data_IF_809273161776
#
_entry.id   IF_809273161776
#
_cell.length_a   1.000
_cell.length_b   1.000
_cell.length_c   1.000
_cell.angle_alpha   90.00
_cell.angle_beta   90.00
_cell.angle_gamma   90.00
#
_symmetry.space_group_name_H-M   'P 1'
#
loop_
_entity.id
_entity.type
_entity.pdbx_description
1 polymer ?
#
# COMPACT_ATOMS: atom_id res chain seq x y z
N UNK A 1 -82.39 20.37 -68.34
CA UNK A 1 -82.87 20.30 -66.52
C UNK A 1 -82.61 20.92 -65.83
N UNK A 2 -83.20 21.22 -64.61
CA UNK A 2 -83.26 22.43 -63.41
C UNK A 2 -82.17 22.12 -62.74
N UNK A 3 -81.57 22.91 -62.23
CA UNK A 3 -80.10 22.75 -61.35
C UNK A 3 -80.27 21.93 -60.15
N UNK A 4 -81.87 21.83 -59.50
CA UNK A 4 -81.92 20.71 -58.46
C UNK A 4 -82.10 19.64 -58.86
N UNK A 5 -82.03 18.55 -60.40
CA UNK A 5 -82.16 17.57 -60.41
C UNK A 5 -80.75 17.13 -61.14
N UNK A 6 -79.62 18.21 -61.23
CA UNK A 6 -78.05 18.03 -60.77
C UNK A 6 -77.33 17.61 -60.00
N UNK A 7 -78.01 18.60 -58.69
CA UNK A 7 -77.52 18.47 -57.45
C UNK A 7 -77.75 17.22 -57.10
N UNK A 8 -79.27 16.84 -57.22
CA UNK A 8 -79.94 15.42 -56.74
C UNK A 8 -78.73 14.23 -57.37
N UNK A 9 -78.54 14.38 -58.43
CA UNK A 9 -77.57 12.88 -58.82
C UNK A 9 -75.79 13.29 -58.45
N UNK A 10 -75.40 14.23 -58.22
CA UNK A 10 -74.54 15.23 -57.89
C UNK A 10 -74.00 13.84 -56.38
N UNK A 11 -75.42 14.40 -55.19
CA UNK A 11 -75.37 13.68 -54.09
C UNK A 11 -75.14 12.32 -53.93
N UNK A 12 -76.25 11.52 -54.73
CA UNK A 12 -76.82 10.80 -55.11
C UNK A 12 -75.38 9.93 -55.80
N UNK A 13 -74.43 10.17 -56.37
CA UNK A 13 -73.03 9.42 -56.99
C UNK A 13 -71.98 9.90 -55.85
N UNK A 14 -71.88 10.90 -55.15
CA UNK A 14 -71.26 11.16 -54.21
C UNK A 14 -71.32 10.13 -53.11
N UNK A 15 -72.58 9.86 -52.38
CA UNK A 15 -73.37 8.44 -51.33
C UNK A 15 -72.52 7.55 -52.23
N UNK A 16 -72.62 6.77 -53.20
CA UNK A 16 -72.53 5.17 -54.12
C UNK A 16 -70.96 5.55 -54.06
N UNK A 17 -70.24 6.28 -54.30
CA UNK A 17 -68.52 6.62 -54.34
C UNK A 17 -67.97 6.09 -52.75
N UNK A 18 -69.11 7.33 -51.75
CA UNK A 18 -68.52 7.00 -50.38
C UNK A 18 -69.02 5.69 -49.67
N UNK A 19 -69.34 5.04 -49.73
CA UNK A 19 -70.23 3.52 -49.49
C UNK A 19 -68.56 2.40 -49.31
N UNK A 20 -68.42 2.35 -50.64
CA UNK A 20 -67.11 1.65 -51.32
C UNK A 20 -65.59 1.91 -49.85
N UNK A 21 -65.63 3.15 -50.19
CA UNK A 21 -64.64 3.73 -49.67
C UNK A 21 -64.72 3.42 -48.00
N UNK A 22 -65.89 3.51 -47.37
CA UNK A 22 -65.97 3.38 -45.80
C UNK A 22 -66.27 1.86 -45.45
N UNK A 23 -66.88 0.93 -45.99
CA UNK A 23 -65.92 -0.35 -46.11
C UNK A 23 -64.88 -0.70 -46.22
N UNK A 24 -63.93 -0.35 -47.35
CA UNK A 24 -62.33 -0.27 -47.36
C UNK A 24 -61.88 0.04 -45.83
N UNK A 25 -62.18 1.01 -45.63
CA UNK A 25 -61.81 1.92 -43.95
C UNK A 25 -62.47 1.08 -43.22
N UNK A 26 -63.57 0.58 -42.49
CA UNK A 26 -63.97 -0.51 -41.62
C UNK A 26 -62.88 -1.48 -41.95
N UNK A 27 -62.49 -2.07 -42.78
CA UNK A 27 -61.76 -3.08 -43.00
C UNK A 27 -60.23 -3.13 -42.89
N UNK A 28 -60.03 -2.00 -43.34
CA UNK A 28 -58.27 -1.47 -43.04
C UNK A 28 -58.14 -1.06 -41.56
N UNK A 29 -59.00 -0.57 -41.17
CA UNK A 29 -58.81 0.18 -39.60
C UNK A 29 -58.63 -0.20 -38.60
N UNK A 30 -59.21 -1.53 -38.07
CA UNK A 30 -58.59 -2.73 -37.53
C UNK A 30 -57.13 -3.27 -37.75
N UNK A 31 -56.86 -3.28 -38.72
CA UNK A 31 -55.63 -4.13 -38.95
C UNK A 31 -54.46 -3.07 -38.80
N UNK A 32 -54.27 -1.71 -38.80
CA UNK A 32 -54.22 -0.56 -38.59
C UNK A 32 -53.67 -0.39 -37.04
N UNK A 33 -54.51 -0.36 -36.45
CA UNK A 33 -54.71 -0.09 -34.94
C UNK A 33 -54.46 -1.17 -34.51
N UNK A 34 -54.12 -3.03 -34.58
CA UNK A 34 -53.88 -3.82 -34.35
C UNK A 34 -52.15 -3.35 -34.38
N UNK A 35 -51.48 -3.32 -35.48
CA UNK A 35 -50.21 -3.22 -35.95
C UNK A 35 -49.61 -1.86 -34.90
N UNK A 36 -50.21 -0.84 -34.92
CA UNK A 36 -49.82 0.08 -33.71
C UNK A 36 -50.09 -0.43 -32.33
N UNK A 37 -50.82 -1.07 -32.02
CA UNK A 37 -50.53 -1.73 -30.82
C UNK A 37 -49.46 -2.69 -30.64
N UNK A 38 -49.41 -3.55 -31.49
CA UNK A 38 -47.63 -3.97 -31.22
C UNK A 38 -46.82 -3.20 -31.31
N UNK A 39 -46.48 -1.94 -31.56
CA UNK A 39 -45.43 -1.37 -31.91
C UNK A 39 -45.09 -0.70 -30.84
N UNK A 40 -46.69 -0.15 -29.97
CA UNK A 40 -46.31 0.39 -28.58
C UNK A 40 -46.00 -0.31 -27.61
N UNK A 41 -46.39 -1.47 -27.49
CA UNK A 41 -45.65 -2.84 -26.58
C UNK A 41 -44.13 -3.22 -26.78
N UNK A 42 -43.69 -2.77 -27.98
CA UNK A 42 -42.41 -3.04 -28.28
C UNK A 42 -41.38 -2.06 -27.95
N UNK A 43 -42.06 -0.96 -28.27
CA UNK A 43 -41.44 0.33 -28.06
C UNK A 43 -41.54 0.80 -26.37
N UNK A 44 -42.52 -0.34 -25.22
CA UNK A 44 -42.34 -0.03 -23.98
C UNK A 44 -41.55 -1.47 -23.44
N UNK A 45 -41.48 -2.13 -24.06
CA UNK A 45 -40.21 -3.38 -24.11
C UNK A 45 -38.66 -3.34 -24.25
N UNK A 46 -38.82 -2.03 -25.20
CA UNK A 46 -36.96 -1.56 -25.36
C UNK A 46 -36.97 -0.69 -24.52
N UNK A 47 -38.29 0.29 -24.17
CA UNK A 47 -37.41 0.95 -23.38
C UNK A 47 -37.13 0.53 -21.48
N UNK A 48 -37.67 -0.67 -21.17
CA UNK A 48 -37.92 -1.42 -19.81
C UNK A 48 -36.60 -2.05 -20.28
N UNK A 49 -35.94 -2.51 -21.45
CA UNK A 49 -34.45 -3.32 -21.88
C UNK A 49 -33.49 -2.22 -21.76
N UNK A 50 -34.12 -1.22 -21.93
CA UNK A 50 -32.76 -0.07 -22.06
C UNK A 50 -32.09 0.27 -20.77
N UNK A 51 -33.56 0.27 -19.66
CA UNK A 51 -32.91 1.03 -18.24
C UNK A 51 -32.50 -0.03 -17.57
N UNK A 52 -32.74 -1.48 -17.88
CA UNK A 52 -32.18 -3.05 -17.34
C UNK A 52 -30.63 -2.96 -17.83
N UNK A 53 -30.35 -2.79 -19.36
CA UNK A 53 -29.11 -2.48 -19.53
C UNK A 53 -28.56 -1.49 -18.60
N UNK A 54 -29.09 -0.14 -18.61
CA UNK A 54 -28.22 0.84 -17.96
C UNK A 54 -28.03 0.89 -16.63
N UNK A 55 -29.01 -0.04 -15.67
CA UNK A 55 -28.40 -0.49 -14.57
C UNK A 55 -28.01 -1.64 -14.41
N UNK A 56 -27.23 -2.46 -14.91
CA UNK A 56 -26.39 -3.55 -15.62
C UNK A 56 -24.75 -2.59 -15.50
N UNK A 57 -24.98 -1.52 -16.54
CA UNK A 57 -23.75 -1.68 -17.02
C UNK A 57 -23.36 -0.69 -15.64
N UNK A 58 -24.12 0.41 -14.72
CA UNK A 58 -23.75 0.51 -13.80
C UNK A 58 -23.54 0.20 -12.59
N UNK A 59 -23.69 -1.45 -12.70
CA UNK A 59 -23.44 -2.46 -11.08
C UNK A 59 -22.10 -2.55 -12.11
N UNK A 60 -21.37 -3.20 -13.04
CA UNK A 60 -20.60 -3.29 -13.76
C UNK A 60 -19.50 -2.28 -13.38
N UNK A 61 -19.51 -1.06 -13.91
CA UNK A 61 -18.94 -0.11 -13.81
C UNK A 61 -18.59 0.11 -11.75
N UNK A 62 -19.56 -0.23 -11.17
CA UNK A 62 -19.20 0.06 -9.58
C UNK A 62 -18.19 -1.18 -9.32
N UNK A 63 -18.53 -2.17 -9.67
CA UNK A 63 -17.35 -3.21 -9.01
C UNK A 63 -16.20 -3.42 -9.90
N UNK A 64 -15.95 -2.56 -10.94
CA UNK A 64 -14.60 -2.52 -11.63
C UNK A 64 -14.12 -1.35 -10.76
N UNK A 65 -14.55 -0.48 -10.38
CA UNK A 65 -14.12 0.53 -9.68
C UNK A 65 -13.34 0.15 -7.92
N UNK A 66 -14.61 -0.78 -7.42
CA UNK A 66 -14.28 -1.62 -6.02
C UNK A 66 -13.02 -2.69 -6.67
N UNK A 67 -12.63 -3.25 -7.68
CA UNK A 67 -11.71 -3.78 -7.70
C UNK A 67 -10.96 -3.39 -8.48
N UNK A 68 -10.63 -2.22 -8.94
CA UNK A 68 -9.57 -1.30 -9.37
C UNK A 68 -9.05 -0.65 -7.94
N UNK A 69 -10.09 -0.37 -6.74
CA UNK A 69 -8.99 0.09 -5.78
C UNK A 69 -8.32 -1.13 -4.99
N UNK A 70 -8.78 -1.69 -4.93
CA UNK A 70 -8.46 -3.33 -4.10
C UNK A 70 -7.17 -3.80 -4.58
N UNK A 71 -6.90 -3.54 -5.78
CA UNK A 71 -5.32 -3.72 -6.80
C UNK A 71 -5.09 -2.68 -6.38
N UNK A 72 -5.10 -1.43 -6.37
CA UNK A 72 -4.49 -0.52 -5.66
C UNK A 72 -4.00 -0.96 -4.52
N UNK A 73 -4.69 -1.15 -3.33
CA UNK A 73 -4.44 -1.42 -1.99
C UNK A 73 -3.75 -2.23 -2.18
N UNK A 74 -3.67 -3.94 -2.91
CA UNK A 74 -3.07 -4.68 -2.57
C UNK A 74 -1.36 -4.45 -3.36
N UNK A 75 -1.54 -3.68 -4.28
CA UNK A 75 -0.05 -3.41 -4.61
C UNK A 75 0.68 -2.60 -3.81
N UNK A 76 -0.19 -1.86 -3.19
CA UNK A 76 0.85 -1.38 -1.95
C UNK A 76 0.92 -1.91 -0.58
N UNK A 77 0.21 -2.65 -0.47
CA UNK A 77 0.70 -3.72 0.59
C UNK A 77 1.44 -4.94 0.28
N UNK A 78 1.71 -5.08 -0.73
CA UNK A 78 2.89 -6.13 -0.95
C UNK A 78 3.77 -5.39 -1.36
N UNK A 79 4.06 -4.16 -1.97
CA UNK A 79 5.25 -2.94 -2.11
C UNK A 79 5.79 -2.88 -0.34
N UNK A 80 4.75 -2.75 0.61
CA UNK A 80 5.43 -2.33 1.76
C UNK A 80 5.61 -3.76 2.53
N UNK A 81 5.17 -4.92 2.39
CA UNK A 81 5.80 -6.31 2.83
C UNK A 81 7.56 -6.64 2.14
N UNK A 82 7.34 -6.15 1.15
CA UNK A 82 8.72 -6.70 0.60
C UNK A 82 9.87 -5.65 1.16
N UNK A 83 9.12 -4.23 1.37
CA UNK A 83 10.42 -3.52 2.09
C UNK A 83 10.51 -3.73 4.06
N UNK A 84 9.67 -4.44 4.54
CA UNK A 84 9.61 -4.95 5.39
C UNK A 84 10.22 -6.35 5.08
N UNK A 85 10.43 -7.24 4.09
CA UNK A 85 11.19 -8.20 4.50
C UNK A 85 12.65 -7.91 3.96
N UNK A 86 12.82 -7.09 3.34
CA UNK A 86 14.20 -6.75 2.94
C UNK A 86 14.95 -6.09 4.08
N UNK A 87 14.34 -5.14 4.96
CA UNK A 87 14.44 -5.00 6.47
C UNK A 87 15.03 -5.86 7.70
N UNK A 88 13.94 -6.81 7.79
CA UNK A 88 14.08 -8.23 8.63
C UNK A 88 15.57 -9.02 8.32
N UNK A 89 15.31 -8.93 6.77
CA UNK A 89 17.04 -9.22 6.47
C UNK A 89 17.68 -8.93 6.83
N UNK A 90 17.82 -7.50 6.10
CA UNK A 90 19.34 -6.43 6.33
C UNK A 90 19.24 -6.57 8.34
N UNK A 91 18.42 -6.97 8.76
CA UNK A 91 18.62 -6.89 10.79
C UNK A 91 19.05 -7.90 11.10
N UNK A 92 18.64 -9.49 10.16
CA UNK A 92 19.21 -10.76 10.54
C UNK A 92 20.79 -10.79 10.12
N UNK A 93 21.22 -10.28 9.60
CA UNK A 93 22.35 -10.03 8.63
C UNK A 93 23.32 -9.25 9.46
N UNK A 94 22.76 -8.23 10.40
CA UNK A 94 23.64 -7.49 11.28
C UNK A 94 24.45 -8.18 12.42
N UNK A 95 26.15 -7.93 12.81
CA UNK A 95 26.05 -8.91 14.01
C UNK A 95 25.19 -8.58 15.33
N UNK A 96 25.40 -9.12 15.84
CA UNK A 96 24.94 -9.28 17.62
C UNK A 96 25.63 -8.28 17.92
N UNK A 97 24.88 -6.96 18.85
CA UNK A 97 25.48 -6.24 19.90
C UNK A 97 25.61 -6.18 20.87
N UNK A 98 26.74 -6.16 21.74
CA UNK A 98 26.78 -6.82 23.03
C UNK A 98 26.67 -5.55 23.87
N UNK A 99 25.55 -5.83 24.80
CA UNK A 99 25.47 -4.97 25.75
C UNK A 99 25.83 -5.32 27.00
N UNK A 100 26.38 -3.98 27.82
CA UNK A 100 27.23 -5.02 29.02
C UNK A 100 26.89 -3.69 30.46
N UNK A 101 25.81 -3.91 31.02
CA UNK A 101 25.29 -3.16 32.23
C UNK A 101 25.83 -3.00 32.95
N UNK A 102 26.23 -1.79 33.32
CA UNK A 102 27.24 -1.31 34.59
C UNK A 102 26.51 -0.41 35.80
N UNK A 103 26.28 -0.86 36.89
CA UNK A 103 25.75 0.07 38.17
C UNK A 103 24.02 -0.67 37.95
N UNK A 104 23.47 -0.45 39.10
CA UNK A 104 22.30 -0.79 38.89
C UNK A 104 20.81 0.23 38.78
N UNK A 105 19.57 -0.25 37.70
CA UNK A 105 19.06 0.81 37.36
C UNK A 105 18.56 1.19 38.80
N UNK A 106 18.52 2.48 39.19
CA UNK A 106 17.48 3.10 40.71
C UNK A 106 17.08 4.24 40.17
N UNK A 107 15.82 4.62 40.56
CA UNK A 107 15.30 5.63 40.36
C UNK A 107 16.10 6.91 41.05
N UNK A 108 16.34 7.80 39.93
CA UNK A 108 16.66 8.98 39.96
C UNK A 108 18.53 8.54 39.46
N UNK A 109 19.36 7.37 38.88
CA UNK A 109 19.62 7.63 38.17
C UNK A 109 19.85 7.74 36.85
N UNK A 110 20.71 8.59 35.87
CA UNK A 110 20.26 8.54 34.05
C UNK A 110 21.41 7.27 33.96
N UNK A 111 20.81 6.78 32.57
CA UNK A 111 21.67 5.98 31.79
C UNK A 111 22.64 6.78 31.08
N UNK A 112 24.08 6.38 30.50
CA UNK A 112 24.78 6.47 30.25
C UNK A 112 25.29 5.65 28.59
N UNK A 113 25.72 5.94 27.67
CA UNK A 113 26.44 5.19 26.72
C UNK A 113 27.20 5.36 26.57
N UNK A 114 28.50 4.03 26.14
CA UNK A 114 30.03 4.35 25.72
C UNK A 114 30.18 2.83 24.91
N UNK A 115 30.62 3.15 23.71
CA UNK A 115 31.18 2.02 22.77
C UNK A 115 32.45 1.51 23.18
N UNK A 116 33.16 0.00 23.94
CA UNK A 116 33.64 -0.71 24.54
C UNK A 116 34.31 -1.46 23.08
N UNK A 117 35.76 -0.96 23.61
CA UNK A 117 36.43 -2.08 22.25
C UNK A 117 37.65 -2.51 22.78
N UNK A 118 38.25 -3.78 22.72
CA UNK A 118 39.35 -4.36 23.27
C UNK A 118 40.24 -4.79 21.98
N UNK A 119 41.66 -3.78 22.09
CA UNK A 119 42.30 -3.39 20.54
C UNK A 119 42.86 -4.83 20.70
N UNK A 120 43.52 -6.19 21.30
CA UNK A 120 43.75 -6.99 21.14
C UNK A 120 42.48 -7.84 20.52
N UNK A 121 41.78 -7.92 20.73
CA UNK A 121 40.50 -8.57 19.73
C UNK A 121 40.41 -7.67 18.53
N UNK A 122 40.37 -6.17 18.38
CA UNK A 122 39.77 -5.45 17.27
C UNK A 122 40.75 -6.08 16.16
N UNK A 123 42.33 -6.13 16.81
CA UNK A 123 43.58 -6.11 15.91
C UNK A 123 43.70 -7.54 14.87
N UNK A 124 43.33 -8.40 16.15
CA UNK A 124 43.30 -10.16 15.67
C UNK A 124 42.21 -10.63 15.12
N UNK A 125 40.56 -9.58 14.86
CA UNK A 125 39.59 -9.63 13.60
C UNK A 125 40.00 -9.52 12.35
N UNK A 126 40.98 -7.96 12.94
CA UNK A 126 41.20 -7.11 11.35
C UNK A 126 42.51 -9.05 10.54
N UNK A 127 43.28 -8.94 11.15
CA UNK A 127 44.64 -9.83 11.13
C UNK A 127 44.58 -11.16 10.73
N UNK A 128 43.73 -12.13 11.34
CA UNK A 128 43.36 -13.32 11.49
C UNK A 128 42.46 -14.22 11.61
N UNK A 129 41.14 -13.33 10.75
CA UNK A 129 40.00 -13.79 10.64
C UNK A 129 39.38 -14.79 11.57
N UNK A 130 38.79 -15.80 12.16
CA UNK A 130 37.72 -16.57 12.87
C UNK A 130 38.36 -17.13 13.56
N UNK A 131 40.13 -17.21 13.36
CA UNK A 131 40.50 -18.61 13.92
C UNK A 131 41.49 -17.79 14.97
N UNK A 132 41.39 -16.34 15.66
CA UNK A 132 41.46 -15.91 16.92
C UNK A 132 41.61 -16.40 18.20
N UNK A 133 42.12 -16.84 19.29
CA UNK A 133 41.67 -17.60 20.44
C UNK A 133 41.36 -16.29 21.40
N UNK A 134 40.16 -15.56 21.16
CA UNK A 134 39.87 -14.44 21.63
C UNK A 134 38.48 -14.58 21.93
N UNK A 135 37.47 -14.05 23.17
CA UNK A 135 36.41 -14.65 23.31
C UNK A 135 35.43 -13.57 22.32
N UNK A 136 34.46 -14.57 21.47
CA UNK A 136 33.75 -14.00 20.34
C UNK A 136 32.93 -12.73 20.44
N UNK A 137 32.47 -12.63 21.51
CA UNK A 137 31.69 -11.28 22.53
C UNK A 137 32.71 -9.91 22.19
N UNK A 138 34.24 -10.09 21.94
CA UNK A 138 34.62 -8.85 21.51
C UNK A 138 35.01 -8.70 20.47
N UNK A 139 34.73 -9.25 19.29
CA UNK A 139 34.32 -9.52 18.19
C UNK A 139 33.20 -9.02 17.28
N UNK A 140 32.16 -8.41 18.19
CA UNK A 140 31.35 -7.61 17.78
C UNK A 140 31.47 -6.26 17.99
N UNK A 141 30.09 -5.82 17.73
CA UNK A 141 29.99 -4.24 18.26
C UNK A 141 29.62 -4.02 20.28
N UNK A 142 30.44 -3.87 21.17
CA UNK A 142 30.27 -3.64 22.15
C UNK A 142 29.74 -2.20 23.11
N UNK A 143 28.67 -1.85 23.77
CA UNK A 143 28.31 -1.38 24.48
C UNK A 143 27.97 -1.19 25.54
N UNK A 144 28.56 -0.52 26.19
CA UNK A 144 28.62 -0.27 28.10
C UNK A 144 26.87 0.93 28.06
N UNK A 145 26.59 0.12 29.04
CA UNK A 145 25.48 1.20 29.80
C UNK A 145 25.26 0.83 31.27
N UNK A 146 25.65 2.34 31.33
CA UNK A 146 25.99 2.66 32.89
C UNK A 146 24.98 3.44 33.28
N UNK A 147 24.64 3.33 34.38
CA UNK A 147 23.49 3.76 35.53
C UNK A 147 24.28 5.13 36.45
N UNK A 148 23.84 6.38 36.62
CA UNK A 148 24.49 6.77 37.17
C UNK A 148 24.28 8.32 37.42
N UNK A 149 24.33 8.56 38.73
CA UNK A 149 23.66 10.14 39.09
C UNK A 149 24.73 11.31 38.02
N UNK A 150 25.68 11.39 37.75
CA UNK A 150 26.19 12.10 36.61
C UNK A 150 27.31 11.21 35.59
N UNK A 151 27.79 12.50 34.49
CA UNK A 151 28.84 11.93 33.58
C UNK A 151 29.81 11.53 33.91
N UNK A 152 30.15 12.41 34.91
CA UNK A 152 31.77 12.00 35.53
C UNK A 152 31.97 10.87 36.08
N UNK A 153 31.07 10.49 37.19
CA UNK A 153 30.37 9.04 37.68
C UNK A 153 30.34 8.15 36.83
N UNK A 154 29.75 8.01 36.13
CA UNK A 154 29.48 7.44 34.80
C UNK A 154 30.50 6.75 34.23
N UNK A 155 32.06 8.25 33.55
CA UNK A 155 33.15 7.62 33.18
C UNK A 155 34.24 6.84 34.13
N UNK A 156 33.88 7.60 35.39
CA UNK A 156 34.54 6.62 36.65
C UNK A 156 34.22 4.73 36.57
N UNK A 157 32.81 5.11 36.75
CA UNK A 157 32.36 3.12 36.50
C UNK A 157 32.96 2.92 35.62
N UNK A 158 32.82 3.26 34.58
CA UNK A 158 33.37 2.38 32.93
C UNK A 158 34.39 2.15 32.97
N UNK A 159 35.30 3.42 33.53
CA UNK A 159 36.69 3.25 33.61
C UNK A 159 37.18 1.36 34.84
N UNK A 160 36.24 1.75 35.73
CA UNK A 160 36.73 0.10 36.49
C UNK A 160 35.86 -0.56 36.13
N UNK A 161 35.44 -1.14 35.48
CA UNK A 161 34.56 -2.00 34.64
C UNK A 161 35.38 -2.47 33.56
N UNK A 162 35.68 -1.56 32.82
CA UNK A 162 36.27 -1.93 31.37
C UNK A 162 38.23 -1.11 31.40
N UNK A 163 39.05 -1.64 32.55
CA UNK A 163 40.07 -0.72 32.62
C UNK A 163 40.60 -0.75 31.60
N UNK A 164 41.66 0.49 30.74
CA UNK A 164 42.56 0.88 29.77
C UNK A 164 43.69 -0.30 30.09
N UNK A 165 44.05 -0.80 30.61
CA UNK A 165 45.44 -1.37 31.54
C UNK A 165 45.06 -3.19 31.05
N UNK A 166 43.86 -3.51 30.22
CA UNK A 166 43.09 -4.40 30.13
C UNK A 166 42.93 -4.01 29.00
N UNK A 167 43.63 -3.10 28.18
CA UNK A 167 43.49 -3.10 26.35
C UNK A 167 41.93 -2.64 25.73
N UNK A 168 40.90 -2.03 26.81
CA UNK A 168 40.10 -1.55 26.86
C UNK A 168 40.23 0.09 26.36
N UNK A 169 39.28 0.47 24.95
CA UNK A 169 39.24 1.52 24.76
C UNK A 169 37.90 1.81 24.84
N UNK A 170 37.44 3.17 25.01
CA UNK A 170 35.99 3.53 25.87
C UNK A 170 35.99 4.77 24.63
N UNK A 171 34.69 5.10 24.20
CA UNK A 171 34.38 6.30 23.61
C UNK A 171 33.06 6.42 24.18
N UNK A 172 32.37 7.36 24.96
CA UNK A 172 31.16 7.80 25.06
C UNK A 172 30.55 8.09 24.00
N UNK A 173 29.28 7.97 23.71
CA UNK A 173 28.73 8.71 22.86
C UNK A 173 27.94 9.47 23.28
N UNK A 174 28.14 10.92 22.47
CA UNK A 174 28.05 12.01 23.43
C UNK A 174 26.28 12.44 22.89
N UNK A 175 25.58 12.29 23.61
CA UNK A 175 24.06 12.93 23.73
C UNK A 175 22.97 12.53 22.78
N UNK A 176 22.97 11.05 22.45
CA UNK A 176 21.49 10.99 22.34
C UNK A 176 20.41 10.26 23.00
N UNK A 177 20.38 10.12 24.55
CA UNK A 177 19.64 9.24 24.86
C UNK A 177 18.07 9.37 24.98
N UNK A 178 17.62 10.14 23.82
CA UNK A 178 16.51 10.37 23.73
C UNK A 178 15.77 10.15 22.02
N UNK A 179 16.54 9.17 21.22
CA UNK A 179 16.36 8.73 19.84
C UNK A 179 17.28 7.14 19.96
N UNK A 180 17.37 5.80 20.30
CA UNK A 180 18.12 5.09 20.02
C UNK A 180 18.87 4.58 18.83
N UNK A 181 19.35 5.74 18.52
CA UNK A 181 20.65 5.49 17.61
C UNK A 181 21.72 4.03 17.81
N UNK A 182 21.37 3.53 16.62
CA UNK A 182 21.98 2.46 16.39
C UNK A 182 23.25 2.78 16.94
N UNK A 183 24.11 1.95 17.40
CA UNK A 183 25.78 2.32 17.39
C UNK A 183 26.32 2.15 15.98
N UNK A 184 27.19 3.10 15.87
CA UNK A 184 27.87 3.08 14.67
C UNK A 184 28.60 1.95 14.35
N UNK A 185 28.77 0.96 13.47
CA UNK A 185 29.62 -0.24 13.37
C UNK A 185 31.05 0.16 13.31
N UNK A 186 31.92 -0.12 14.02
CA UNK A 186 33.19 -0.51 13.85
C UNK A 186 33.72 0.01 12.36
N UNK A 187 34.65 1.31 12.54
CA UNK A 187 35.09 1.68 11.77
C UNK A 187 35.39 0.33 10.44
N UNK A 188 35.46 -0.52 10.25
CA UNK A 188 35.85 -1.52 9.72
C UNK A 188 35.10 -2.52 8.54
N UNK A 189 35.40 -2.22 6.92
CA UNK A 189 34.70 -2.50 5.60
C UNK A 189 33.14 -1.57 4.99
N UNK A 190 33.51 -0.97 4.63
CA UNK A 190 32.96 -0.39 3.08
C UNK A 190 33.97 -0.51 2.05
N UNK A 191 33.98 -1.91 2.08
CA UNK A 191 34.90 -2.14 0.71
C UNK A 191 33.88 -1.85 -0.65
N UNK A 192 34.49 -0.94 -1.25
CA UNK A 192 33.80 -0.31 -2.42
C UNK A 192 33.56 -1.59 -3.26
N UNK A 193 32.49 -2.06 -3.19
CA UNK A 193 31.98 -2.60 -4.36
C UNK A 193 31.06 -1.82 -5.45
N UNK A 194 32.04 -1.85 -6.87
CA UNK A 194 31.47 -1.27 -7.98
C UNK A 194 32.33 -0.37 -9.11
N UNK A 195 33.34 -0.90 -9.26
CA UNK A 195 33.95 -1.48 -10.35
C UNK A 195 34.52 -2.87 -11.24
N UNK A 196 34.31 -2.23 -12.32
CA UNK A 196 34.34 -3.61 -13.22
C UNK A 196 32.94 -4.36 -13.24
N UNK A 197 31.78 -4.42 -14.31
CA UNK A 197 32.52 -4.26 -16.04
C UNK A 197 31.14 -3.73 -16.54
#
# INVERSE_FOLDING_TARGET
MSNTTLFLIAIVVIMLAAVPVAMMLKDFLPNILEKSSGLEQIENRIYVLHAEAHELQNRVNQLVQRRNSQSSDRHRLETDIRKAEKLIKDLAEQPPLFVHEVGDPQAGLMKFAATVTQEKASSAAGAGGERAALNPIWRCANVAEVWASSFDEARQMVEVAFPFKMGFQKSFMRGDARKGGVPSAPATVRTKAGAHT
#
